data_IF_360513999316
#
_entry.id   IF_360513999316
#
_cell.length_a   1.000
_cell.length_b   1.000
_cell.length_c   1.000
_cell.angle_alpha   90.00
_cell.angle_beta   90.00
_cell.angle_gamma   90.00
#
_symmetry.space_group_name_H-M   'P 1'
#
loop_
_entity.id
_entity.type
_entity.pdbx_description
1 polymer ?
#
# COMPACT_ATOMS: atom_id res chain seq x y z
N UNK A 1 17.51 -4.95 46.87
CA UNK A 1 16.26 -3.65 47.12
C UNK A 1 15.83 -3.48 47.87
N UNK A 2 15.66 -2.24 48.66
CA UNK A 2 14.99 -2.19 49.87
C UNK A 2 13.27 -1.56 49.44
N UNK A 3 12.01 -2.34 50.32
CA UNK A 3 10.93 -2.16 50.17
C UNK A 3 10.24 -1.04 50.50
N UNK A 4 10.95 -0.35 51.18
CA UNK A 4 10.72 0.85 51.62
C UNK A 4 11.00 2.16 50.21
N UNK A 5 11.88 2.06 49.40
CA UNK A 5 11.67 2.67 48.47
C UNK A 5 10.32 2.55 47.24
N UNK A 6 10.18 0.86 47.24
CA UNK A 6 8.99 1.12 45.85
C UNK A 6 8.07 1.59 46.54
N UNK A 7 7.82 1.72 47.55
CA UNK A 7 6.44 2.54 48.16
C UNK A 7 6.50 4.08 48.07
N UNK A 8 7.62 4.34 47.87
CA UNK A 8 8.09 6.12 48.27
C UNK A 8 7.97 6.51 46.91
N UNK A 9 8.05 5.83 45.67
CA UNK A 9 8.19 5.63 44.13
C UNK A 9 6.47 5.73 43.88
N UNK A 10 6.30 4.79 44.09
CA UNK A 10 4.57 4.82 44.09
C UNK A 10 3.87 6.32 44.35
N UNK A 11 4.36 6.63 45.78
CA UNK A 11 3.22 7.79 45.86
C UNK A 11 3.85 8.75 45.21
N UNK A 12 4.71 8.91 44.61
CA UNK A 12 5.79 10.80 44.01
C UNK A 12 5.19 10.67 42.57
N UNK A 13 4.94 9.05 41.80
CA UNK A 13 4.36 8.92 41.00
C UNK A 13 2.77 9.50 40.49
N UNK A 14 2.18 8.94 42.23
CA UNK A 14 0.45 9.15 41.78
C UNK A 14 0.53 11.18 41.98
N UNK A 15 0.99 11.93 42.76
CA UNK A 15 0.99 13.23 43.07
C UNK A 15 1.58 13.91 41.52
N UNK A 16 2.40 12.98 40.98
CA UNK A 16 3.16 13.77 39.65
C UNK A 16 1.29 13.96 38.71
N UNK A 17 0.99 12.56 38.50
CA UNK A 17 0.18 12.86 37.36
C UNK A 17 -1.46 13.19 37.89
N UNK A 18 -1.67 13.57 39.16
CA UNK A 18 -2.42 14.42 39.52
C UNK A 18 -2.07 16.28 39.73
N UNK A 19 -1.09 16.22 39.18
CA UNK A 19 -0.44 17.50 38.96
C UNK A 19 -0.95 18.14 37.60
N UNK A 20 -0.63 17.20 36.66
CA UNK A 20 -0.83 17.16 35.45
C UNK A 20 -1.83 17.49 35.01
N UNK A 21 -3.05 16.90 35.50
CA UNK A 21 -4.59 16.84 35.48
C UNK A 21 -4.96 18.35 35.46
N UNK A 22 -4.27 18.91 37.06
CA UNK A 22 -4.79 20.10 37.25
C UNK A 22 -4.17 21.26 36.27
N UNK A 23 -3.41 21.58 35.50
CA UNK A 23 -2.76 22.51 34.72
C UNK A 23 -2.99 22.47 33.09
N UNK A 24 -3.64 21.21 32.80
CA UNK A 24 -3.94 21.10 31.17
C UNK A 24 -5.14 21.09 30.48
N UNK A 25 -6.07 21.65 31.19
CA UNK A 25 -7.24 22.03 30.35
C UNK A 25 -7.71 23.64 30.04
N UNK A 26 -7.39 24.11 28.97
CA UNK A 26 -7.75 25.48 28.41
C UNK A 26 -9.33 24.68 27.36
N UNK A 27 -10.10 25.30 28.34
CA UNK A 27 -11.28 25.92 27.60
C UNK A 27 -11.11 25.98 26.07
N UNK A 28 -12.39 24.93 25.80
CA UNK A 28 -13.30 25.52 24.73
C UNK A 28 -13.61 26.81 23.95
N UNK A 29 -13.31 26.31 22.70
CA UNK A 29 -14.67 27.87 21.56
C UNK A 29 -13.64 28.30 20.68
N UNK A 30 -13.71 27.52 19.36
CA UNK A 30 -13.56 28.78 18.57
C UNK A 30 -13.88 27.37 17.25
N UNK A 31 -15.26 27.63 16.47
CA UNK A 31 -15.82 27.26 15.50
C UNK A 31 -16.18 28.50 14.79
N UNK A 32 -15.56 28.89 14.20
CA UNK A 32 -15.57 29.78 13.21
C UNK A 32 -16.32 28.84 11.88
N UNK A 33 -17.48 29.07 11.51
CA UNK A 33 -18.54 28.56 10.42
C UNK A 33 -17.41 29.85 9.13
N UNK A 34 -16.88 29.41 8.13
CA UNK A 34 -16.36 30.30 7.48
C UNK A 34 -17.14 29.48 5.81
N UNK A 35 -18.31 30.38 5.97
CA UNK A 35 -19.46 29.50 4.84
C UNK A 35 -18.47 30.10 3.62
N UNK A 36 -17.99 29.58 2.39
CA UNK A 36 -17.53 29.70 1.54
C UNK A 36 -18.96 28.94 0.69
N UNK A 37 -19.81 29.68 0.32
CA UNK A 37 -20.71 29.41 -0.91
C UNK A 37 -19.98 29.58 -1.66
N UNK A 38 -19.30 28.58 -2.79
CA UNK A 38 -19.03 28.15 -3.79
C UNK A 38 -19.73 28.15 -4.95
N UNK A 39 -20.21 28.83 -5.42
CA UNK A 39 -21.26 29.03 -6.97
C UNK A 39 -20.54 27.84 -7.87
N UNK A 40 -20.87 26.85 -7.80
CA UNK A 40 -20.31 26.04 -8.89
C UNK A 40 -21.65 25.80 -9.99
N UNK A 41 -21.41 27.06 -10.83
CA UNK A 41 -22.05 26.85 -11.90
C UNK A 41 -21.39 27.21 -13.04
N UNK A 42 -21.67 25.93 -13.77
CA UNK A 42 -21.54 25.87 -15.17
C UNK A 42 -20.06 25.85 -16.09
N UNK A 43 -19.42 24.80 -16.74
CA UNK A 43 -20.13 25.17 -18.01
C UNK A 43 -18.88 23.38 -18.37
N UNK A 44 -19.23 23.03 -19.65
CA UNK A 44 -18.43 21.91 -20.37
C UNK A 44 -18.38 20.42 -20.45
N UNK A 45 -19.99 20.01 -20.27
CA UNK A 45 -19.92 18.72 -20.54
C UNK A 45 -20.19 17.68 -21.74
N UNK A 46 -19.12 18.45 -23.01
CA UNK A 46 -19.11 17.99 -24.12
C UNK A 46 -17.65 18.17 -24.96
N UNK A 47 -16.55 18.15 -24.26
CA UNK A 47 -15.33 18.23 -24.47
C UNK A 47 -13.83 17.30 -24.23
N UNK A 48 -14.46 16.28 -23.57
CA UNK A 48 -13.50 15.56 -22.88
C UNK A 48 -13.68 13.91 -22.97
N UNK A 49 -13.88 13.18 -23.83
CA UNK A 49 -13.88 11.85 -24.49
C UNK A 49 -13.34 11.31 -25.03
N UNK A 50 -12.90 12.02 -26.35
CA UNK A 50 -11.89 11.88 -27.34
C UNK A 50 -10.62 12.18 -27.17
N UNK A 51 -10.29 13.33 -26.62
CA UNK A 51 -8.99 13.76 -25.89
C UNK A 51 -8.56 12.52 -24.69
N UNK A 52 -9.30 12.29 -24.07
CA UNK A 52 -8.90 11.28 -22.70
C UNK A 52 -8.78 10.13 -23.90
N UNK A 53 -9.26 9.40 -24.53
CA UNK A 53 -8.98 8.00 -25.16
C UNK A 53 -7.82 7.98 -26.29
N UNK A 54 -7.30 9.24 -26.43
CA UNK A 54 -5.88 9.30 -27.58
C UNK A 54 -5.02 9.54 -26.16
N UNK A 55 -4.68 10.26 -25.26
CA UNK A 55 -4.00 10.20 -24.34
C UNK A 55 -3.58 9.00 -23.13
N UNK A 56 -4.78 7.95 -23.53
CA UNK A 56 -4.61 6.69 -22.79
C UNK A 56 -3.90 5.95 -23.87
N UNK A 57 -4.27 6.18 -24.94
CA UNK A 57 -3.99 5.28 -25.98
C UNK A 57 -1.84 5.15 -26.46
N UNK A 58 -1.49 6.95 -26.02
CA UNK A 58 -0.24 7.16 -26.02
C UNK A 58 0.45 6.67 -24.65
N UNK A 59 -0.13 7.12 -23.78
CA UNK A 59 0.15 6.15 -22.39
C UNK A 59 0.31 4.60 -22.32
N UNK A 60 -0.74 3.69 -23.06
CA UNK A 60 -0.30 2.83 -23.21
C UNK A 60 0.89 2.11 -24.17
N UNK A 61 0.75 2.54 -25.30
CA UNK A 61 2.06 2.25 -26.10
C UNK A 61 3.58 2.87 -26.03
N UNK A 62 3.45 3.46 -25.17
CA UNK A 62 4.83 4.28 -24.32
C UNK A 62 4.80 3.56 -23.21
N UNK A 63 3.98 2.53 -22.48
CA UNK A 63 4.13 1.64 -21.71
C UNK A 63 4.66 0.69 -22.25
N UNK A 64 4.11 -0.10 -23.10
CA UNK A 64 4.41 -1.46 -24.14
C UNK A 64 5.52 -1.19 -24.35
N UNK A 65 6.51 -0.26 -24.90
CA UNK A 65 7.39 0.11 -25.39
C UNK A 65 8.58 -0.11 -24.26
N UNK A 66 8.37 0.36 -23.13
CA UNK A 66 9.41 0.61 -21.49
C UNK A 66 9.38 -1.01 -21.32
N UNK A 67 8.35 -1.42 -21.06
CA UNK A 67 8.31 -2.78 -20.93
C UNK A 67 9.76 -3.45 -21.75
N UNK A 68 8.84 -3.53 -23.03
CA UNK A 68 9.47 -3.77 -23.97
C UNK A 68 11.41 -4.30 -23.96
N UNK A 69 11.61 -2.72 -23.32
CA UNK A 69 13.23 -2.55 -23.47
C UNK A 69 13.51 -2.97 -22.14
N UNK A 70 12.87 -3.28 -21.18
CA UNK A 70 13.12 -3.87 -19.80
C UNK A 70 13.44 -5.51 -19.55
N UNK A 71 12.75 -5.83 -20.51
CA UNK A 71 12.23 -7.20 -21.06
C UNK A 71 13.33 -7.74 -21.99
N UNK A 72 13.85 -6.93 -22.85
CA UNK A 72 15.26 -7.18 -23.51
C UNK A 72 16.13 -7.17 -22.14
N UNK A 73 16.35 -5.88 -21.73
CA UNK A 73 17.79 -5.96 -20.89
C UNK A 73 17.83 -6.98 -19.52
N UNK A 74 16.41 -7.67 -19.49
CA UNK A 74 16.64 -8.66 -17.90
C UNK A 74 16.14 -8.11 -17.52
N UNK A 75 15.63 -6.56 -17.06
CA UNK A 75 15.47 -5.88 -15.95
C UNK A 75 13.88 -6.04 -15.86
N UNK A 76 13.03 -6.50 -16.41
CA UNK A 76 11.46 -6.78 -15.79
C UNK A 76 11.47 -8.52 -15.85
N UNK A 77 10.40 -8.49 -14.33
CA UNK A 77 9.67 -9.48 -14.08
C UNK A 77 8.46 -9.54 -12.65
N UNK A 78 7.23 -8.62 -13.82
CA UNK A 78 6.08 -8.12 -12.63
C UNK A 78 5.34 -9.39 -12.43
N UNK A 79 5.26 -8.81 -10.97
CA UNK A 79 4.17 -9.95 -9.91
C UNK A 79 2.71 -10.48 -10.74
N UNK A 80 2.07 -9.14 -11.36
CA UNK A 80 0.91 -8.55 -11.92
C UNK A 80 0.62 -8.99 -13.31
N UNK A 81 -0.12 -9.30 -13.93
CA UNK A 81 -1.10 -9.54 -15.25
C UNK A 81 -0.76 -8.60 -16.11
N UNK A 82 -1.09 -7.15 -15.69
CA UNK A 82 -0.69 -6.13 -16.01
C UNK A 82 0.53 -4.90 -15.03
N UNK A 83 1.49 -4.42 -15.93
CA UNK A 83 2.44 -3.47 -15.53
C UNK A 83 2.03 -2.87 -14.48
N UNK A 84 2.44 -3.14 -13.38
CA UNK A 84 1.88 -1.72 -12.13
C UNK A 84 2.83 0.00 -12.55
N UNK A 85 1.93 0.68 -12.60
CA UNK A 85 2.57 2.24 -12.54
C UNK A 85 4.41 2.08 -11.77
N UNK A 86 4.54 1.74 -10.33
CA UNK A 86 5.28 1.63 -9.74
C UNK A 86 6.86 0.86 -11.01
N UNK A 87 6.53 -0.06 -11.02
CA UNK A 87 7.49 -0.93 -12.18
C UNK A 87 7.87 -0.40 -13.51
N UNK A 88 7.05 0.87 -13.82
CA UNK A 88 7.56 2.00 -15.43
C UNK A 88 8.24 3.35 -14.81
N UNK A 89 7.29 3.61 -13.73
CA UNK A 89 7.89 4.97 -13.25
C UNK A 89 9.16 5.25 -12.32
N UNK A 90 9.52 4.15 -11.79
CA UNK A 90 10.42 3.83 -10.91
C UNK A 90 11.04 2.27 -10.72
N UNK A 91 12.79 2.27 -10.26
CA UNK A 91 13.23 1.44 -9.51
C UNK A 91 14.81 2.24 -9.69
N UNK A 92 16.28 1.29 -8.97
CA UNK A 92 16.05 0.33 -7.97
C UNK A 92 15.97 0.48 -7.00
N UNK A 93 15.70 -0.54 -6.47
CA UNK A 93 14.78 -0.41 -4.93
C UNK A 93 13.51 0.07 -4.43
N UNK A 94 12.76 1.05 -5.74
CA UNK A 94 11.73 1.97 -5.64
C UNK A 94 12.45 3.79 -5.95
N UNK A 95 13.52 3.79 -6.15
CA UNK A 95 14.19 5.14 -6.93
C UNK A 95 15.09 4.98 -7.85
N UNK A 96 15.17 5.75 -9.13
CA UNK A 96 16.10 5.78 -9.77
C UNK A 96 16.88 4.70 -10.65
N UNK A 97 16.51 4.31 -12.01
CA UNK A 97 16.76 3.33 -12.43
C UNK A 97 15.38 2.34 -13.17
N UNK A 98 14.88 1.72 -14.11
CA UNK A 98 13.90 1.28 -14.27
C UNK A 98 14.31 -0.28 -14.35
N UNK A 99 14.40 -1.04 -13.00
CA UNK A 99 14.46 -2.28 -13.00
C UNK A 99 13.24 -3.66 -12.24
N UNK A 100 12.34 -3.47 -12.62
CA UNK A 100 11.28 -4.85 -11.76
C UNK A 100 11.45 -6.45 -11.70
N UNK A 101 11.75 -6.30 -9.98
CA UNK A 101 12.10 -7.92 -10.27
C UNK A 101 11.00 -8.18 -8.91
N UNK A 102 9.98 -8.10 -8.92
CA UNK A 102 8.95 -8.38 -7.74
C UNK A 102 8.67 -9.59 -7.77
N UNK A 103 8.68 -10.40 -9.40
CA UNK A 103 8.57 -11.57 -9.50
C UNK A 103 9.25 -12.55 -8.54
N UNK A 104 10.62 -12.31 -8.50
CA UNK A 104 11.97 -13.07 -7.83
C UNK A 104 11.28 -12.42 -5.75
N UNK A 105 10.95 -11.16 -5.81
CA UNK A 105 10.77 -10.93 -4.57
C UNK A 105 9.56 -12.00 -3.65
N UNK A 106 8.46 -11.68 -4.60
CA UNK A 106 7.38 -12.84 -4.19
C UNK A 106 7.58 -14.20 -4.04
N UNK A 107 8.48 -14.22 -4.98
CA UNK A 107 8.97 -16.32 -4.31
C UNK A 107 10.06 -16.52 -3.60
N UNK A 108 10.79 -15.68 -3.34
CA UNK A 108 10.82 -15.27 -1.99
C UNK A 108 10.06 -14.76 -0.33
N UNK A 109 9.35 -14.60 -0.41
CA UNK A 109 8.23 -14.18 0.70
C UNK A 109 8.59 -12.75 0.94
N UNK A 110 9.32 -12.13 -0.01
CA UNK A 110 9.40 -10.64 0.32
C UNK A 110 7.91 -9.97 -0.58
N UNK A 111 7.40 -8.78 0.28
CA UNK A 111 6.74 -7.65 -0.31
C UNK A 111 6.48 -7.52 -1.74
N UNK A 112 5.49 -7.26 -2.65
CA UNK A 112 5.61 -6.38 -3.81
C UNK A 112 5.46 -5.03 -3.27
N UNK A 113 5.58 -3.94 -3.84
CA UNK A 113 5.05 -2.64 -3.95
C UNK A 113 3.63 -3.05 -3.49
N UNK A 114 2.84 -1.43 -2.39
CA UNK A 114 1.67 -1.35 -2.49
C UNK A 114 0.19 -1.15 -3.83
N UNK A 115 0.66 -0.96 -5.07
CA UNK A 115 0.28 -0.78 -5.84
C UNK A 115 -0.09 -2.29 -6.04
N UNK A 116 1.08 -3.08 -6.10
CA UNK A 116 1.05 -4.83 -6.87
C UNK A 116 0.19 -5.32 -5.22
N UNK A 117 -0.04 -5.26 -3.93
CA UNK A 117 -0.97 -5.57 -2.82
C UNK A 117 -2.21 -5.47 -3.27
N UNK A 118 -2.50 -4.36 -3.51
CA UNK A 118 -3.79 -3.90 -3.91
C UNK A 118 -4.65 -5.06 -5.07
N UNK A 119 -3.79 -4.58 -6.08
CA UNK A 119 -4.30 -5.59 -7.21
C UNK A 119 -3.95 -7.06 -7.38
N UNK A 120 -3.39 -7.32 -6.06
CA UNK A 120 -3.24 -8.55 -5.99
C UNK A 120 -4.24 -9.47 -5.46
N UNK A 121 -4.58 -8.48 -4.31
CA UNK A 121 -6.09 -9.08 -3.22
C UNK A 121 -7.29 -8.62 -4.25
N UNK A 122 -7.70 -7.86 -4.95
CA UNK A 122 -8.17 -7.77 -5.80
C UNK A 122 -8.85 -8.82 -7.32
N UNK A 123 -7.34 -9.79 -7.29
CA UNK A 123 -6.96 -10.71 -8.45
C UNK A 123 -6.65 -10.17 -9.53
N UNK A 124 -6.00 -9.68 -9.98
CA UNK A 124 -5.30 -9.37 -10.98
C UNK A 124 -3.99 -9.26 -10.82
N UNK A 125 -3.48 -10.55 -9.70
CA UNK A 125 -2.09 -10.86 -9.83
C UNK A 125 -2.12 -11.93 -10.67
N UNK A 126 -0.18 -12.28 -11.04
CA UNK A 126 -0.17 -13.41 -12.01
C UNK A 126 -0.68 -14.55 -11.34
N UNK A 127 -1.44 -15.38 -11.57
CA UNK A 127 -2.07 -16.84 -10.85
C UNK A 127 -1.02 -17.97 -11.09
N UNK A 128 -0.04 -18.10 -12.01
CA UNK A 128 1.26 -18.78 -12.07
C UNK A 128 2.40 -18.32 -10.43
N UNK A 129 2.12 -17.69 -9.93
CA UNK A 129 2.67 -17.26 -8.69
C UNK A 129 2.05 -17.21 -7.76
N UNK A 130 0.46 -17.48 -7.55
CA UNK A 130 -0.47 -17.07 -6.65
C UNK A 130 0.35 -17.91 -5.22
N UNK A 131 0.26 -19.15 -5.31
CA UNK A 131 0.99 -19.63 -4.15
C UNK A 131 1.63 -19.02 -3.13
N UNK A 132 2.81 -18.15 -3.49
CA UNK A 132 3.45 -17.31 -3.16
C UNK A 132 3.13 -16.07 -2.32
N UNK A 133 1.58 -15.48 -2.78
CA UNK A 133 1.16 -13.93 -2.79
C UNK A 133 1.04 -13.81 -0.88
N UNK A 134 0.54 -14.58 -0.35
CA UNK A 134 -0.24 -14.96 1.30
C UNK A 134 1.05 -14.58 1.96
N UNK A 135 2.13 -15.27 1.65
CA UNK A 135 3.35 -15.09 2.67
C UNK A 135 4.00 -13.53 2.73
N UNK A 136 4.32 -13.31 1.00
CA UNK A 136 4.83 -12.33 0.28
C UNK A 136 4.22 -11.30 1.30
N UNK A 137 3.03 -10.62 1.03
CA UNK A 137 2.56 -9.93 1.61
C UNK A 137 2.73 -9.67 2.93
N UNK A 138 1.98 -11.15 3.93
CA UNK A 138 1.69 -11.27 5.38
C UNK A 138 3.26 -10.70 5.76
N UNK A 139 4.44 -10.62 5.19
CA UNK A 139 5.96 -10.46 5.39
C UNK A 139 5.74 -8.82 5.66
N UNK A 140 4.84 -7.65 5.10
CA UNK A 140 4.61 -6.01 5.00
C UNK A 140 3.78 -5.92 5.79
N UNK A 141 2.48 -6.96 5.79
CA UNK A 141 1.24 -5.90 6.91
C UNK A 141 1.02 -7.24 7.86
N UNK A 142 1.97 -8.05 8.48
CA UNK A 142 2.03 -8.93 9.33
C UNK A 142 1.86 -9.92 9.47
N UNK A 143 2.42 -11.09 10.29
CA UNK A 143 2.14 -12.42 10.19
C UNK A 143 0.57 -13.17 10.50
N UNK A 144 0.35 -12.30 11.73
CA UNK A 144 -0.93 -12.30 12.45
C UNK A 144 -2.02 -12.73 11.26
N UNK A 145 -1.99 -11.72 9.89
CA UNK A 145 -3.16 -11.73 8.82
C UNK A 145 -2.91 -13.07 8.23
N UNK A 146 -1.77 -13.94 7.87
CA UNK A 146 -1.57 -14.55 7.31
C UNK A 146 -2.23 -15.46 6.74
N UNK A 147 -3.30 -16.59 7.75
CA UNK A 147 -4.59 -17.05 7.46
C UNK A 147 -5.52 -15.95 7.15
N UNK A 148 -5.75 -15.13 7.23
CA UNK A 148 -6.79 -14.35 6.51
C UNK A 148 -6.59 -13.63 5.08
N UNK A 149 -5.18 -13.81 4.64
CA UNK A 149 -4.53 -13.30 3.54
C UNK A 149 -4.48 -14.48 2.86
N UNK A 150 -4.62 -15.60 3.25
CA UNK A 150 -4.46 -17.35 2.53
C UNK A 150 -5.83 -17.52 1.92
N UNK A 151 -7.00 -16.95 2.99
CA UNK A 151 -8.05 -17.52 2.23
C UNK A 151 -8.68 -16.41 0.96
N UNK A 152 -8.17 -14.73 1.35
CA UNK A 152 -8.53 -14.19 0.51
C UNK A 152 -8.07 -14.68 -1.15
N UNK A 153 -6.56 -15.30 -1.10
CA UNK A 153 -6.35 -15.63 -2.18
C UNK A 153 -6.68 -16.90 -2.91
N UNK A 154 -7.37 -17.95 -1.82
CA UNK A 154 -7.75 -19.24 -2.25
C UNK A 154 -8.97 -18.44 -2.97
N UNK A 155 -10.04 -17.53 -2.45
CA UNK A 155 -10.94 -17.06 -3.09
C UNK A 155 -10.86 -16.45 -4.40
N UNK A 156 -9.52 -15.26 -4.85
CA UNK A 156 -9.04 -15.01 -6.04
C UNK A 156 -8.59 -15.67 -6.61
N UNK A 157 -7.65 -16.83 -7.07
CA UNK A 157 -7.08 -17.51 -7.58
C UNK A 157 -7.54 -19.14 -7.57
N UNK A 158 -8.60 -19.21 -6.99
CA UNK A 158 -8.99 -20.98 -6.94
C UNK A 158 -7.89 -21.90 -6.53
N UNK A 159 -7.26 -21.51 -5.95
CA UNK A 159 -6.31 -22.35 -5.31
C UNK A 159 -6.75 -22.73 -3.89
N UNK A 160 -5.94 -23.89 -3.54
CA UNK A 160 -6.47 -24.43 -1.99
C UNK A 160 -5.46 -23.65 -1.13
N UNK A 161 -5.56 -23.80 0.41
CA UNK A 161 -5.05 -22.65 1.25
C UNK A 161 -3.94 -23.81 1.57
N UNK A 162 -3.41 -24.70 1.47
CA UNK A 162 -2.84 -25.78 1.27
C UNK A 162 -1.52 -25.68 0.79
N UNK A 163 -2.06 -25.42 -0.72
CA UNK A 163 -0.89 -25.07 -1.85
C UNK A 163 -0.39 -23.86 -1.65
N UNK A 164 -1.09 -23.35 -0.92
CA UNK A 164 -0.08 -21.47 -0.90
C UNK A 164 1.22 -21.60 0.31
N UNK A 165 2.11 -21.89 0.01
CA UNK A 165 3.55 -21.48 0.90
C UNK A 165 3.24 -20.59 2.05
#
# INVERSE_FOLDING_TARGET
MDKKNLFLYSILNSFLILLVFLMGFPIVGSWINHDQDVDHSQMHANHSYEDMSENRLAFMEHRDDIVGEMIHEGDYACCLEKPCTYCIAKTPGHGEGASCHCLDDIANGVHPCGECIGEILEGHGNPYVAKYFATAIAEEVGEQHLATIKQIISEKYDISIEEQL
#
